data_IF_309773330654
#
_entry.id   IF_309773330654
#
_cell.length_a   1.000
_cell.length_b   1.000
_cell.length_c   1.000
_cell.angle_alpha   90.00
_cell.angle_beta   90.00
_cell.angle_gamma   90.00
#
_symmetry.space_group_name_H-M   'P 1'
#
loop_
_entity.id
_entity.type
_entity.pdbx_description
1 polymer ?
#
# COMPACT_ATOMS: atom_id res chain seq x y z
N UNK A 1 -24.22 -1.15 3.82
CA UNK A 1 -23.04 -0.74 3.99
C UNK A 1 -22.76 0.64 4.97
N UNK A 2 -22.75 0.61 6.09
CA UNK A 2 -22.53 2.23 6.52
C UNK A 2 -21.85 3.08 6.24
N UNK A 3 -21.94 4.24 6.39
CA UNK A 3 -20.94 5.59 6.09
C UNK A 3 -19.42 5.77 6.28
N UNK A 4 -18.75 5.28 5.33
CA UNK A 4 -17.02 4.70 5.77
C UNK A 4 -16.72 6.81 5.86
N UNK A 5 -17.03 7.57 7.09
CA UNK A 5 -16.38 8.40 7.76
C UNK A 5 -15.67 8.15 9.12
N UNK A 6 -14.84 7.28 8.58
CA UNK A 6 -14.15 7.07 9.59
C UNK A 6 -13.06 8.02 10.64
N UNK A 7 -12.84 8.38 11.72
CA UNK A 7 -11.79 9.56 12.09
C UNK A 7 -10.99 10.14 11.37
N UNK A 8 -10.85 10.77 11.28
CA UNK A 8 -9.70 11.91 10.34
C UNK A 8 -8.52 11.21 11.08
N UNK A 9 -7.05 11.62 10.59
CA UNK A 9 -5.99 11.32 11.07
C UNK A 9 -6.02 11.93 12.06
N UNK A 10 -6.42 13.00 12.27
CA UNK A 10 -5.76 13.90 13.57
C UNK A 10 -6.61 13.64 14.79
N UNK A 11 -8.27 12.58 14.61
CA UNK A 11 -9.29 12.32 15.57
C UNK A 11 -8.17 11.10 15.98
N UNK A 12 -7.74 10.29 15.51
CA UNK A 12 -6.57 8.98 16.03
C UNK A 12 -5.66 9.04 16.80
N UNK A 13 -4.99 10.26 16.88
CA UNK A 13 -3.98 10.46 18.24
C UNK A 13 -2.78 9.80 17.17
N UNK A 14 -2.78 9.79 16.29
CA UNK A 14 -1.41 9.41 15.82
C UNK A 14 0.07 9.88 16.31
N UNK A 15 1.03 9.48 16.61
CA UNK A 15 1.80 10.40 17.15
C UNK A 15 2.82 10.80 16.35
N UNK A 16 3.41 12.12 16.49
CA UNK A 16 4.23 12.20 15.02
C UNK A 16 5.45 11.24 14.86
N UNK A 17 5.81 10.03 15.63
CA UNK A 17 6.79 8.81 15.80
C UNK A 17 6.31 8.26 14.61
N UNK A 18 5.15 8.18 13.72
CA UNK A 18 4.52 7.14 13.32
C UNK A 18 4.89 7.66 11.67
N UNK A 19 5.30 8.86 11.36
CA UNK A 19 5.70 9.19 10.02
C UNK A 19 7.47 9.49 9.85
N UNK A 20 8.06 9.11 11.14
CA UNK A 20 9.54 9.08 10.66
C UNK A 20 10.15 7.74 10.90
N UNK A 21 10.66 7.21 9.72
CA UNK A 21 11.52 5.91 9.70
C UNK A 21 12.33 5.37 11.05
N UNK A 22 12.05 4.17 11.52
CA UNK A 22 12.62 3.41 12.52
C UNK A 22 14.40 4.05 12.51
N UNK A 23 14.91 3.60 11.19
CA UNK A 23 16.12 3.53 11.11
C UNK A 23 16.83 5.10 11.16
N UNK A 24 15.90 5.50 10.54
CA UNK A 24 16.81 7.40 11.07
C UNK A 24 16.35 8.28 12.19
N UNK A 25 15.49 7.18 13.01
CA UNK A 25 15.71 7.98 14.41
C UNK A 25 16.36 7.10 15.12
N UNK A 26 16.72 6.07 15.04
CA UNK A 26 17.77 5.75 15.24
C UNK A 26 19.43 5.73 15.17
N UNK A 27 19.63 6.22 13.52
CA UNK A 27 20.56 7.11 13.28
C UNK A 27 20.95 8.18 13.91
N UNK A 28 19.47 9.00 14.18
CA UNK A 28 19.78 10.18 15.00
C UNK A 28 20.27 10.49 16.53
N UNK A 29 20.09 9.62 16.94
CA UNK A 29 20.24 8.59 18.48
C UNK A 29 21.85 8.37 18.26
N UNK A 30 22.46 8.12 17.57
CA UNK A 30 23.74 7.71 17.29
C UNK A 30 24.75 8.58 16.48
N UNK A 31 24.42 9.43 15.78
CA UNK A 31 24.53 10.39 15.30
C UNK A 31 24.89 11.83 15.89
N UNK A 32 24.03 11.86 16.63
CA UNK A 32 23.62 13.41 17.60
C UNK A 32 22.83 13.62 18.54
N UNK A 33 23.28 12.77 19.43
CA UNK A 33 22.41 12.62 20.53
C UNK A 33 22.06 13.80 21.28
N UNK A 34 23.57 14.66 21.56
CA UNK A 34 23.51 16.47 21.66
C UNK A 34 22.71 16.87 21.14
N UNK A 35 22.06 17.34 19.84
CA UNK A 35 20.87 17.51 19.00
C UNK A 35 20.13 17.52 19.64
N UNK A 36 19.68 15.94 19.08
CA UNK A 36 18.32 15.54 19.70
C UNK A 36 17.64 15.74 21.23
N UNK A 37 18.89 15.81 22.41
CA UNK A 37 18.77 16.07 23.50
C UNK A 37 17.89 17.45 23.69
N UNK A 38 18.85 18.64 22.93
CA UNK A 38 18.86 19.75 22.63
C UNK A 38 17.23 20.07 22.34
N UNK A 39 16.84 19.59 20.83
CA UNK A 39 15.59 19.72 20.55
C UNK A 39 14.47 19.31 21.54
N UNK A 40 14.88 18.07 22.47
CA UNK A 40 13.61 17.85 22.69
C UNK A 40 13.79 18.87 24.45
N UNK A 41 14.92 19.28 24.25
CA UNK A 41 14.65 20.12 25.59
C UNK A 41 13.79 21.44 25.30
N UNK A 42 13.99 21.87 24.17
CA UNK A 42 13.06 22.91 23.36
C UNK A 42 11.71 22.41 23.27
N UNK A 43 11.69 21.44 22.63
CA UNK A 43 10.03 21.49 22.64
C UNK A 43 9.36 20.96 23.83
N UNK A 44 9.98 20.52 24.76
CA UNK A 44 9.44 20.30 26.18
C UNK A 44 9.42 22.11 26.85
N UNK A 45 9.73 22.71 26.68
CA UNK A 45 9.97 24.36 26.66
C UNK A 45 8.69 24.70 26.15
N UNK A 46 8.24 24.93 24.53
CA UNK A 46 7.02 25.39 24.23
C UNK A 46 5.83 24.31 24.59
N UNK A 47 5.99 23.48 24.67
CA UNK A 47 5.10 22.69 25.25
C UNK A 47 4.67 22.94 26.69
N UNK A 48 5.79 22.98 27.89
CA UNK A 48 5.26 23.53 28.78
C UNK A 48 4.60 25.10 29.08
N UNK A 49 5.38 25.93 27.89
CA UNK A 49 4.79 27.07 28.04
C UNK A 49 3.17 26.90 27.44
N UNK A 50 2.86 26.07 26.26
CA UNK A 50 1.74 26.31 26.17
C UNK A 50 0.97 25.89 27.34
N UNK A 51 0.89 24.79 27.96
CA UNK A 51 0.17 23.74 29.33
C UNK A 51 0.18 24.99 30.34
N UNK A 52 1.20 25.57 30.72
CA UNK A 52 0.78 26.49 32.14
C UNK A 52 0.50 27.87 31.62
N UNK A 53 0.38 28.25 30.45
CA UNK A 53 -0.87 29.37 29.68
C UNK A 53 -2.19 28.69 30.03
N UNK A 54 -2.57 27.63 29.43
CA UNK A 54 -3.89 27.04 29.65
C UNK A 54 -4.19 26.52 31.02
N UNK A 55 -3.29 25.66 32.05
CA UNK A 55 -3.41 25.83 33.56
C UNK A 55 -3.80 27.05 33.83
N UNK A 56 -3.11 28.34 33.58
CA UNK A 56 -3.27 29.50 34.17
C UNK A 56 -4.48 29.95 33.95
N UNK A 57 -5.59 29.79 32.53
CA UNK A 57 -6.38 30.16 32.24
C UNK A 57 -7.80 29.59 32.50
N UNK A 58 -7.35 28.10 33.27
CA UNK A 58 -7.87 26.99 33.59
C UNK A 58 -8.63 27.42 35.26
N UNK A 59 -7.49 28.02 35.96
CA UNK A 59 -7.64 28.42 36.96
C UNK A 59 -8.31 29.99 37.13
N UNK A 60 -8.06 30.74 36.05
CA UNK A 60 -9.18 32.17 35.59
C UNK A 60 -10.88 31.90 35.74
N UNK A 61 -10.78 30.63 34.64
CA UNK A 61 -11.81 29.91 35.05
C UNK A 61 -13.00 29.26 36.22
N UNK A 62 -12.33 28.69 37.17
CA UNK A 62 -12.66 28.28 37.83
C UNK A 62 -12.96 28.93 39.24
N UNK A 63 -11.70 30.57 38.86
CA UNK A 63 -12.39 31.69 40.05
C UNK A 63 -13.26 32.10 39.35
N UNK A 64 -13.45 32.06 38.20
CA UNK A 64 -14.63 32.72 37.35
C UNK A 64 -16.43 32.01 38.23
N UNK A 65 -15.79 30.34 38.39
CA UNK A 65 -17.09 29.89 38.69
C UNK A 65 -17.36 29.62 39.96
N UNK A 66 -16.59 30.30 40.72
CA UNK A 66 -16.42 30.68 42.24
C UNK A 66 -17.52 31.60 42.52
N UNK A 67 -16.90 32.76 41.76
CA UNK A 67 -17.47 33.97 41.77
C UNK A 67 -18.98 33.51 41.25
N UNK A 68 -19.32 33.14 40.16
CA UNK A 68 -20.78 32.42 40.09
C UNK A 68 -21.26 32.29 40.79
N UNK A 69 -20.99 31.00 41.79
CA UNK A 69 -21.71 30.42 42.58
C UNK A 69 -22.05 31.23 43.97
N UNK A 70 -20.87 31.73 44.24
CA UNK A 70 -21.26 32.95 45.44
C UNK A 70 -22.37 34.23 45.18
N UNK A 71 -22.58 35.05 43.91
CA UNK A 71 -23.22 35.53 43.58
C UNK A 71 -24.89 34.73 43.18
N UNK A 72 -24.89 33.67 43.00
CA UNK A 72 -26.16 33.19 42.20
C UNK A 72 -26.89 32.53 44.08
N UNK A 73 -26.09 32.06 45.14
CA UNK A 73 -26.17 31.28 46.25
C UNK A 73 -27.00 33.21 47.10
N UNK A 74 -26.40 33.98 46.98
CA UNK A 74 -26.62 35.34 47.39
C UNK A 74 -28.19 35.41 46.42
N UNK A 75 -28.65 35.72 45.53
CA UNK A 75 -29.07 36.29 44.92
C UNK A 75 -30.64 35.19 45.31
N UNK A 76 -30.55 34.24 45.32
CA UNK A 76 -31.04 33.17 45.85
C UNK A 76 -31.78 33.46 47.34
N UNK A 77 -30.97 33.64 48.24
CA UNK A 77 -30.99 34.42 49.87
C UNK A 77 -32.05 35.27 49.87
N UNK A 78 -31.97 36.36 48.78
CA UNK A 78 -32.11 37.53 49.15
C UNK A 78 -33.80 37.57 47.76
N UNK A 79 -34.05 36.90 46.60
CA UNK A 79 -35.08 36.31 46.05
C UNK A 79 -36.14 35.83 47.50
N UNK A 80 -35.86 34.78 48.35
CA UNK A 80 -36.76 33.87 49.43
C UNK A 80 -36.81 35.33 50.22
N UNK A 81 -36.40 36.18 50.56
CA UNK A 81 -36.13 37.31 51.68
C UNK A 81 -37.40 38.01 50.85
N UNK A 82 -37.32 38.49 49.36
CA UNK A 82 -38.39 38.97 48.82
C UNK A 82 -39.74 38.98 48.76
N UNK A 83 -39.82 37.79 48.43
CA UNK A 83 -41.35 36.58 48.64
C UNK A 83 -41.76 36.72 49.89
N UNK A 84 -40.50 36.07 51.11
CA UNK A 84 -41.64 36.51 52.59
C UNK A 84 -41.88 37.47 52.27
N UNK A 85 -41.14 38.81 52.54
CA UNK A 85 -41.68 40.59 52.58
C UNK A 85 -43.16 40.36 51.67
N UNK A 86 -42.98 40.02 50.31
CA UNK A 86 -44.11 40.15 49.46
C UNK A 86 -45.39 39.41 49.90
N UNK A 87 -45.43 38.27 50.45
CA UNK A 87 -46.15 37.65 50.84
C UNK A 87 -47.03 38.08 52.64
N UNK A 88 -46.52 39.12 53.70
CA UNK A 88 -46.57 39.85 54.48
C UNK A 88 -46.80 41.00 54.08
N UNK A 89 -47.14 41.61 52.93
CA UNK A 89 -47.81 43.31 52.28
C UNK A 89 -48.88 42.41 52.14
N UNK A 90 -49.05 40.90 50.93
CA UNK A 90 -50.37 40.83 50.73
C UNK A 90 -51.02 40.11 51.71
N UNK A 91 -50.90 39.51 52.97
CA UNK A 91 -51.53 38.89 54.00
C UNK A 91 -52.11 40.73 55.19
N UNK A 92 -50.99 41.48 55.15
CA UNK A 92 -51.48 42.80 55.70
C UNK A 92 -52.34 43.74 54.87
N UNK A 93 -52.46 42.88 53.22
CA UNK A 93 -53.41 44.25 52.68
C UNK A 93 -54.39 43.84 52.18
N UNK A 94 -55.01 42.43 52.74
CA UNK A 94 -56.20 41.56 52.24
C UNK A 94 -56.98 42.38 52.10
N UNK A 95 -57.53 43.74 52.88
CA UNK A 95 -58.91 44.28 52.71
C UNK A 95 -58.78 45.71 53.76
N UNK A 96 -59.77 46.54 53.30
CA UNK A 96 -59.29 48.08 53.41
C UNK A 96 -59.01 48.77 55.18
N UNK A 97 -59.93 48.27 56.07
CA UNK A 97 -59.73 48.24 57.59
C UNK A 97 -58.37 47.62 58.07
N UNK A 98 -58.11 46.51 57.26
CA UNK A 98 -56.58 45.92 57.75
C UNK A 98 -55.51 46.70 57.25
N UNK A 99 -55.76 47.65 56.33
CA UNK A 99 -54.90 47.90 55.76
C UNK A 99 -54.36 50.13 56.37
N UNK A 100 -55.65 50.28 56.68
CA UNK A 100 -55.54 51.30 57.54
C UNK A 100 -55.26 51.54 59.04
N UNK A 101 -55.48 50.03 59.46
CA UNK A 101 -54.64 49.74 61.09
C UNK A 101 -53.33 49.30 61.11
N UNK A 102 -52.34 48.85 59.15
CA UNK A 102 -51.37 48.24 59.74
C UNK A 102 -50.39 49.25 59.19
N UNK A 103 -50.81 50.55 58.56
CA UNK A 103 -50.53 51.50 57.64
C UNK A 103 -48.96 52.05 57.80
N UNK A 104 -48.51 51.95 58.79
CA UNK A 104 -46.76 52.41 59.56
C UNK A 104 -46.27 51.13 58.78
N UNK A 105 -46.44 49.99 59.65
CA UNK A 105 -46.03 48.51 59.59
C UNK A 105 -45.59 48.28 57.67
N UNK A 106 -47.12 48.54 57.07
CA UNK A 106 -46.83 48.72 55.15
C UNK A 106 -45.72 49.44 54.45
N UNK A 107 -45.50 50.59 55.19
CA UNK A 107 -44.33 51.80 54.80
C UNK A 107 -43.56 51.15 55.23
N UNK A 108 -43.27 50.50 56.47
CA UNK A 108 -41.74 50.37 56.76
C UNK A 108 -41.76 48.86 55.85
N UNK A 109 -42.25 48.13 55.09
CA UNK A 109 -42.27 46.78 54.71
C UNK A 109 -41.92 47.25 53.22
N UNK A 110 -43.07 48.23 52.51
CA UNK A 110 -42.23 48.88 51.34
C UNK A 110 -41.26 49.22 51.10
N UNK A 111 -40.81 50.38 51.92
CA UNK A 111 -39.23 50.38 51.54
C UNK A 111 -38.07 49.40 52.16
N UNK A 112 -38.52 48.07 52.72
CA UNK A 112 -37.66 47.31 52.54
C UNK A 112 -36.85 46.55 51.28
N UNK A 113 -38.87 46.32 50.83
CA UNK A 113 -39.23 45.58 49.23
C UNK A 113 -38.15 46.29 48.27
N UNK A 114 -38.22 47.70 48.50
CA UNK A 114 -37.67 48.55 47.39
C UNK A 114 -36.12 48.37 47.55
N UNK A 115 -35.39 48.45 48.65
CA UNK A 115 -33.98 48.27 49.28
C UNK A 115 -33.76 46.69 48.81
N UNK A 116 -34.48 45.85 49.18
CA UNK A 116 -33.97 44.50 48.74
C UNK A 116 -34.21 43.92 46.96
N UNK A 117 -35.30 44.92 46.04
CA UNK A 117 -35.67 45.09 44.91
C UNK A 117 -33.54 45.68 44.16
N UNK A 118 -33.31 46.70 45.14
CA UNK A 118 -32.22 47.39 44.51
C UNK A 118 -30.79 46.63 45.12
N UNK A 119 -30.83 45.77 45.73
CA UNK A 119 -30.14 44.68 45.98
C UNK A 119 -30.01 43.53 44.80
N UNK A 120 -31.19 43.10 44.45
CA UNK A 120 -30.98 42.04 43.77
C UNK A 120 -31.14 42.69 42.24
N UNK A 121 -31.08 43.88 41.84
CA UNK A 121 -30.92 44.38 40.75
C UNK A 121 -28.92 44.76 40.53
N UNK A 122 -28.21 45.06 41.85
CA UNK A 122 -27.00 44.84 41.39
C UNK A 122 -26.28 43.45 41.64
N UNK A 123 -27.06 42.74 42.32
CA UNK A 123 -26.37 41.39 42.18
C UNK A 123 -26.38 40.85 40.49
N UNK A 124 -27.70 40.48 39.74
CA UNK A 124 -27.80 40.76 38.64
C UNK A 124 -26.79 40.98 37.26
N UNK A 125 -26.31 42.34 37.79
CA UNK A 125 -25.49 42.87 37.21
C UNK A 125 -23.86 42.75 37.83
N UNK A 126 -23.72 42.32 38.60
CA UNK A 126 -22.55 41.73 39.04
C UNK A 126 -22.42 40.13 38.61
N UNK A 127 -23.71 39.40 38.78
CA UNK A 127 -23.71 38.00 37.89
C UNK A 127 -23.09 38.07 36.11
N UNK A 128 -23.75 39.66 35.44
CA UNK A 128 -23.63 39.56 34.45
C UNK A 128 -22.28 39.91 33.84
N UNK A 129 -21.57 40.70 34.59
CA UNK A 129 -19.91 41.09 34.67
C UNK A 129 -19.28 40.03 34.57
N UNK A 130 -19.65 38.94 35.52
CA UNK A 130 -18.51 37.96 35.77
C UNK A 130 -19.10 37.14 34.51
N UNK A 131 -20.18 36.73 34.09
CA UNK A 131 -20.60 36.28 32.80
C UNK A 131 -19.87 36.42 31.25
N UNK A 132 -20.15 37.31 31.39
CA UNK A 132 -19.13 38.10 29.90
C UNK A 132 -17.52 37.87 30.16
N UNK A 133 -17.28 38.32 31.77
CA UNK A 133 -15.66 37.74 31.40
C UNK A 133 -15.28 36.20 31.29
N UNK A 134 -15.84 35.31 32.11
CA UNK A 134 -15.78 33.90 31.67
C UNK A 134 -15.77 33.66 30.09
N UNK A 135 -16.78 34.25 29.53
CA UNK A 135 -17.10 34.45 27.83
C UNK A 135 -15.96 34.90 26.93
N UNK A 136 -15.58 36.47 27.47
CA UNK A 136 -14.21 36.38 27.19
C UNK A 136 -12.75 35.64 27.27
N UNK A 137 -13.03 34.78 28.15
CA UNK A 137 -12.10 33.55 28.79
C UNK A 137 -12.36 32.40 27.59
N UNK A 138 -13.00 32.28 27.82
CA UNK A 138 -13.51 30.85 26.66
C UNK A 138 -13.23 31.38 25.07
N UNK A 139 -13.63 32.22 24.55
CA UNK A 139 -13.52 32.82 23.45
C UNK A 139 -11.82 32.84 22.90
N UNK A 140 -11.02 33.51 23.98
CA UNK A 140 -9.88 34.13 23.60
C UNK A 140 -8.84 33.00 23.63
N UNK A 141 -9.44 31.59 24.05
CA UNK A 141 -8.46 30.34 24.22
C UNK A 141 -6.65 30.82 24.60
N UNK A 142 -6.11 29.86 24.40
CA UNK A 142 -4.25 29.34 24.55
C UNK A 142 -4.20 29.53 22.72
N UNK A 143 -3.78 30.35 22.24
CA UNK A 143 -2.83 30.15 20.72
C UNK A 143 -2.20 28.95 20.51
N UNK A 144 -2.31 28.30 19.95
CA UNK A 144 -1.70 26.44 19.62
C UNK A 144 -0.70 26.82 18.78
N UNK A 145 -0.37 28.04 18.53
CA UNK A 145 0.74 28.48 17.89
C UNK A 145 2.40 28.00 18.52
N UNK A 146 2.41 27.61 19.62
CA UNK A 146 3.38 26.96 20.40
C UNK A 146 3.28 25.53 20.31
N UNK A 147 2.35 25.44 20.11
CA UNK A 147 2.18 23.09 19.82
C UNK A 147 2.64 23.09 18.68
N UNK A 148 2.26 24.37 17.56
CA UNK A 148 2.87 24.31 15.94
C UNK A 148 4.07 24.61 16.24
N UNK A 149 5.04 25.50 16.36
CA UNK A 149 6.16 25.94 16.27
C UNK A 149 6.96 24.28 17.01
N UNK A 150 6.90 23.62 18.13
CA UNK A 150 7.20 22.57 18.31
C UNK A 150 7.30 21.43 17.78
N UNK A 151 6.04 21.43 16.53
CA UNK A 151 6.02 20.32 15.44
C UNK A 151 6.85 20.44 14.23
N UNK A 152 6.48 21.85 14.02
CA UNK A 152 7.48 22.51 12.62
C UNK A 152 9.29 22.11 12.99
N UNK A 153 10.00 22.52 14.24
CA UNK A 153 11.21 22.12 15.13
C UNK A 153 11.55 20.72 14.62
N UNK A 154 10.66 19.25 15.15
CA UNK A 154 10.47 18.34 15.44
C UNK A 154 10.74 17.65 13.40
N UNK A 155 9.76 18.74 12.75
CA UNK A 155 9.57 17.80 11.16
C UNK A 155 10.92 18.35 10.40
N UNK A 156 11.49 19.80 10.94
CA UNK A 156 12.77 20.23 10.29
C UNK A 156 13.76 19.18 10.63
N UNK A 157 14.26 19.03 12.07
CA UNK A 157 15.53 18.06 12.62
C UNK A 157 15.01 16.39 11.65
N UNK A 158 14.31 16.04 11.39
CA UNK A 158 14.37 14.74 11.13
C UNK A 158 14.16 15.04 9.55
N UNK A 159 13.75 16.07 8.63
CA UNK A 159 13.82 15.94 7.44
C UNK A 159 15.67 16.31 7.05
N UNK A 160 16.29 16.96 7.79
CA UNK A 160 17.75 17.53 8.09
C UNK A 160 18.57 16.27 8.42
N UNK A 161 18.26 15.12 9.15
CA UNK A 161 18.74 13.95 9.54
C UNK A 161 18.43 12.81 8.54
N UNK A 162 17.51 12.67 7.62
CA UNK A 162 17.18 11.87 6.38
C UNK A 162 18.42 12.21 5.37
N UNK A 163 18.93 13.41 5.16
CA UNK A 163 19.91 13.82 4.11
C UNK A 163 20.96 12.98 4.87
N UNK A 164 21.97 13.25 6.15
CA UNK A 164 22.32 13.00 6.49
C UNK A 164 22.39 11.24 6.36
N UNK A 165 21.44 10.43 7.12
CA UNK A 165 21.90 9.26 6.83
C UNK A 165 21.67 8.88 5.69
N UNK A 166 21.11 9.68 4.79
CA UNK A 166 21.18 8.69 3.06
C UNK A 166 23.06 9.15 3.11
N UNK A 167 23.65 9.95 3.43
CA UNK A 167 24.86 10.29 3.10
C UNK A 167 26.19 9.60 3.98
N UNK A 168 25.62 9.12 4.76
CA UNK A 168 26.12 8.55 5.91
C UNK A 168 26.79 6.75 5.30
N UNK A 169 28.52 6.32 5.23
CA UNK A 169 28.87 5.05 5.05
C UNK A 169 28.00 3.88 6.08
N UNK A 170 27.65 2.83 5.54
CA UNK A 170 27.16 1.54 5.90
C UNK A 170 28.23 0.80 5.95
N UNK A 171 27.85 -0.09 7.09
CA UNK A 171 28.79 -1.03 7.53
C UNK A 171 27.74 -2.47 7.33
N UNK A 172 29.11 -3.17 7.07
CA UNK A 172 28.01 -4.90 7.02
C UNK A 172 26.79 -5.22 7.67
N UNK A 173 27.08 -4.63 9.39
CA UNK A 173 26.23 -5.05 10.09
C UNK A 173 24.59 -4.30 9.86
N UNK A 174 24.85 -2.98 8.99
CA UNK A 174 23.52 -2.28 8.81
C UNK A 174 22.48 -2.86 7.92
N UNK A 175 23.32 -3.16 6.82
CA UNK A 175 22.92 -4.50 5.77
C UNK A 175 22.22 -5.64 6.42
N UNK A 176 23.03 -6.29 7.44
CA UNK A 176 22.41 -7.68 7.76
C UNK A 176 20.69 -7.45 9.05
N UNK A 177 21.22 -6.33 9.45
CA UNK A 177 20.17 -5.44 10.09
C UNK A 177 18.25 -4.68 9.46
N UNK A 178 18.61 -4.24 8.26
CA UNK A 178 18.10 -3.39 7.92
C UNK A 178 17.41 -4.67 6.33
N UNK A 179 18.23 -5.33 5.89
CA UNK A 179 17.50 -5.96 5.12
C UNK A 179 17.32 -7.56 5.19
N UNK A 180 16.86 -8.03 6.74
CA UNK A 180 16.42 -9.20 7.21
C UNK A 180 14.60 -9.06 6.66
N UNK A 181 14.50 -10.53 6.56
CA UNK A 181 12.95 -10.78 5.68
C UNK A 181 12.18 -9.73 6.72
N UNK A 182 12.20 -10.32 8.09
CA UNK A 182 10.87 -9.47 9.45
C UNK A 182 11.28 -7.81 9.11
N UNK A 183 12.35 -7.23 8.89
CA UNK A 183 12.50 -5.88 9.04
C UNK A 183 12.15 -5.32 7.71
N UNK A 184 12.47 -5.69 6.42
CA UNK A 184 11.91 -5.47 5.03
C UNK A 184 10.19 -5.58 5.30
N UNK A 185 9.46 -6.87 5.89
CA UNK A 185 8.40 -6.90 5.82
C UNK A 185 7.42 -6.09 7.04
N UNK A 186 8.41 -5.26 7.74
CA UNK A 186 7.66 -4.14 8.63
C UNK A 186 7.54 -3.00 8.19
N UNK A 187 8.20 -2.38 6.73
CA UNK A 187 8.64 -1.38 6.47
C UNK A 187 7.00 -0.77 5.41
N UNK A 188 6.55 0.39 5.78
CA UNK A 188 5.68 1.31 5.07
C UNK A 188 6.38 0.80 3.59
N UNK A 189 6.02 0.72 2.19
CA UNK A 189 6.45 1.22 0.50
C UNK A 189 7.30 2.32 0.52
N UNK A 190 7.12 3.60 1.38
CA UNK A 190 7.62 5.06 1.42
C UNK A 190 9.05 4.48 2.12
N UNK A 191 9.16 3.95 3.43
CA UNK A 191 10.35 3.57 4.06
C UNK A 191 11.11 2.63 3.39
N UNK A 192 10.37 1.81 2.63
CA UNK A 192 11.12 0.76 1.87
C UNK A 192 12.12 1.25 0.67
N UNK A 193 11.66 2.08 0.26
CA UNK A 193 12.13 3.20 -1.40
C UNK A 193 13.46 3.81 -0.32
N UNK A 194 12.86 4.44 0.52
CA UNK A 194 13.73 5.87 1.73
C UNK A 194 15.00 4.55 2.00
N UNK A 195 14.67 3.60 2.51
CA UNK A 195 16.22 2.53 2.22
C UNK A 195 16.79 1.96 1.68
N UNK A 196 16.23 2.16 0.69
CA UNK A 196 16.53 1.33 -0.89
C UNK A 196 17.55 3.18 -1.73
N UNK A 197 16.87 4.02 -0.91
CA UNK A 197 18.12 5.44 -1.52
C UNK A 197 19.77 5.20 -0.81
N UNK A 198 19.51 4.98 0.69
CA UNK A 198 20.64 4.88 1.30
C UNK A 198 22.06 3.74 0.82
N UNK A 199 21.29 2.56 0.16
CA UNK A 199 22.11 1.18 0.07
C UNK A 199 21.73 1.30 -1.43
N UNK A 200 23.35 0.56 -1.66
CA UNK A 200 23.34 0.23 -3.56
C UNK A 200 21.44 -0.44 -4.05
N UNK A 201 21.10 -0.04 -4.39
CA UNK A 201 19.84 -0.15 -5.30
C UNK A 201 19.82 -1.21 -6.04
N UNK A 202 20.50 -1.96 -6.07
CA UNK A 202 20.46 -3.16 -7.18
C UNK A 202 19.30 -4.35 -6.64
N UNK A 203 18.75 -5.26 -7.37
CA UNK A 203 17.75 -5.92 -7.30
C UNK A 203 17.69 -6.99 -8.07
N UNK A 204 16.94 -8.12 -7.73
CA UNK A 204 17.03 -9.07 -8.39
C UNK A 204 15.15 -9.48 -8.69
N UNK A 205 14.98 -10.41 -9.69
CA UNK A 205 13.53 -9.90 -9.51
C UNK A 205 12.76 -11.69 -10.09
N UNK A 206 11.87 -11.86 -9.78
CA UNK A 206 10.96 -13.31 -9.83
C UNK A 206 9.72 -13.29 -10.32
N UNK A 207 10.08 -13.52 -12.31
CA UNK A 207 8.46 -13.82 -12.90
C UNK A 207 7.61 -14.89 -12.41
N UNK A 208 6.02 -14.62 -11.97
CA UNK A 208 5.40 -16.00 -11.90
C UNK A 208 4.96 -16.55 -13.29
N UNK A 209 4.67 -17.28 -13.12
CA UNK A 209 3.62 -17.99 -14.27
C UNK A 209 2.68 -18.12 -12.97
N UNK A 210 1.66 -16.94 -14.02
CA UNK A 210 -0.12 -17.15 -14.23
C UNK A 210 -0.44 -17.10 -15.40
N UNK A 211 -2.11 -18.01 -15.41
CA UNK A 211 -2.28 -18.23 -15.94
C UNK A 211 -1.94 -18.91 -17.39
N UNK A 212 -2.21 -18.75 -18.91
CA UNK A 212 -1.68 -19.59 -19.74
C UNK A 212 -0.09 -18.98 -20.76
N UNK A 213 0.50 -19.60 -20.13
CA UNK A 213 1.92 -20.07 -20.63
C UNK A 213 2.45 -19.47 -22.49
N UNK A 214 2.21 -18.33 -22.94
CA UNK A 214 1.96 -18.00 -24.18
C UNK A 214 3.62 -17.15 -24.59
N UNK A 215 4.27 -17.02 -23.88
CA UNK A 215 5.75 -17.47 -24.02
C UNK A 215 6.57 -18.13 -24.83
N UNK A 216 7.39 -17.66 -25.98
CA UNK A 216 8.39 -18.61 -26.51
C UNK A 216 9.77 -18.56 -26.18
N UNK A 217 10.13 -18.51 -24.79
CA UNK A 217 11.70 -18.35 -24.92
C UNK A 217 13.09 -18.96 -25.53
N UNK A 218 12.49 -19.43 -26.72
CA UNK A 218 12.97 -20.16 -27.61
C UNK A 218 13.56 -21.46 -27.57
N UNK A 219 14.71 -22.16 -27.94
CA UNK A 219 15.29 -23.99 -27.82
C UNK A 219 14.94 -24.82 -26.67
N UNK A 220 15.20 -23.92 -25.55
CA UNK A 220 15.46 -24.59 -24.00
C UNK A 220 14.23 -24.06 -23.13
N UNK A 221 13.72 -23.01 -23.32
CA UNK A 221 12.80 -22.17 -21.88
C UNK A 221 11.32 -22.54 -22.75
N UNK A 222 10.95 -23.28 -23.62
CA UNK A 222 9.54 -23.07 -24.33
C UNK A 222 8.86 -24.31 -23.50
N UNK A 223 9.42 -25.10 -22.82
CA UNK A 223 8.54 -26.15 -22.03
C UNK A 223 7.14 -25.69 -21.71
N UNK A 224 5.80 -26.45 -21.44
CA UNK A 224 4.56 -25.71 -20.78
C UNK A 224 4.24 -25.03 -21.35
N UNK A 225 4.37 -24.21 -23.00
CA UNK A 225 3.40 -23.28 -24.10
C UNK A 225 2.38 -23.84 -23.80
N UNK A 226 1.36 -23.08 -24.38
CA UNK A 226 0.03 -23.32 -23.93
C UNK A 226 -0.35 -23.84 -22.58
N UNK A 227 0.38 -24.67 -21.66
CA UNK A 227 -0.20 -24.61 -20.35
C UNK A 227 -0.46 -24.15 -19.32
N UNK A 228 -1.09 -24.18 -18.35
CA UNK A 228 -2.13 -23.36 -17.42
C UNK A 228 -1.30 -23.35 -16.17
N UNK A 229 -0.81 -22.57 -15.28
CA UNK A 229 0.03 -22.01 -13.99
C UNK A 229 -1.34 -21.43 -13.48
N UNK A 230 -0.87 -21.62 -12.19
CA UNK A 230 -1.73 -20.96 -11.06
C UNK A 230 0.05 -20.51 -9.81
N UNK A 231 0.78 -20.33 -10.24
CA UNK A 231 1.64 -19.95 -9.48
C UNK A 231 1.73 -18.84 -8.65
N UNK A 232 1.13 -17.29 -9.21
CA UNK A 232 1.03 -16.16 -8.14
C UNK A 232 0.26 -16.53 -7.07
N UNK A 233 -0.86 -17.41 -7.07
CA UNK A 233 -1.95 -18.17 -5.98
C UNK A 233 -1.56 -18.97 -5.12
N UNK A 234 -0.41 -19.64 -5.68
CA UNK A 234 0.08 -20.69 -4.75
C UNK A 234 1.00 -20.12 -4.34
N UNK A 235 2.07 -18.96 -4.26
CA UNK A 235 2.83 -18.15 -3.61
C UNK A 235 1.88 -17.21 -2.26
N UNK A 236 0.86 -16.81 -3.00
CA UNK A 236 0.65 -15.76 -1.77
C UNK A 236 -0.93 -16.75 -1.12
N UNK A 237 -0.70 -17.96 -1.16
CA UNK A 237 -1.13 -18.74 0.01
C UNK A 237 -0.21 -18.71 0.77
N UNK A 238 1.11 -18.96 0.81
CA UNK A 238 1.88 -19.49 1.97
C UNK A 238 3.00 -18.36 2.00
N UNK A 239 2.53 -17.13 1.49
CA UNK A 239 3.59 -15.84 1.50
C UNK A 239 4.89 -16.17 1.12
N UNK A 240 5.12 -17.02 0.42
CA UNK A 240 6.54 -17.68 0.30
C UNK A 240 6.89 -18.18 -1.23
N UNK A 241 8.09 -17.59 -1.90
CA UNK A 241 8.37 -18.26 -3.23
C UNK A 241 9.96 -18.95 -2.64
N UNK A 242 9.37 -19.91 -3.06
CA UNK A 242 9.93 -21.35 -2.70
C UNK A 242 10.59 -22.02 -4.15
N UNK A 243 11.27 -23.03 -3.70
CA UNK A 243 12.49 -23.36 -4.92
C UNK A 243 11.54 -24.72 -5.53
N UNK A 244 11.68 -24.82 -7.00
CA UNK A 244 11.19 -26.00 -7.72
C UNK A 244 10.90 -27.51 -6.37
N UNK A 245 11.87 -27.57 -5.36
CA UNK A 245 11.95 -28.70 -4.17
C UNK A 245 11.29 -28.21 -3.34
N UNK A 246 11.34 -27.44 -2.71
CA UNK A 246 10.42 -26.44 -1.65
C UNK A 246 8.79 -26.96 -2.50
N UNK A 247 8.37 -26.52 -3.75
CA UNK A 247 7.22 -26.51 -3.98
C UNK A 247 6.91 -27.88 -3.99
N UNK A 248 7.77 -28.56 -4.80
CA UNK A 248 7.14 -30.33 -4.25
C UNK A 248 7.01 -30.86 -2.97
N UNK A 249 8.31 -30.76 -2.19
CA UNK A 249 8.08 -31.13 -0.57
C UNK A 249 6.57 -30.69 0.24
N UNK A 250 6.09 -29.40 -0.31
CA UNK A 250 4.78 -28.51 0.38
C UNK A 250 3.71 -30.20 0.05
N UNK A 251 3.64 -30.67 -1.07
CA UNK A 251 2.18 -31.05 -1.95
C UNK A 251 2.50 -32.64 -1.59
N UNK A 252 2.86 -32.77 -0.22
CA UNK A 252 2.76 -34.13 0.67
C UNK A 252 3.56 -35.49 0.21
N UNK A 253 4.57 -34.63 -0.71
CA UNK A 253 5.45 -35.66 -1.25
C UNK A 253 6.32 -36.60 -0.50
N UNK A 254 6.11 -38.19 -0.28
CA UNK A 254 6.68 -38.57 0.54
C UNK A 254 8.26 -38.85 0.39
N UNK A 255 8.75 -39.56 1.64
CA UNK A 255 10.04 -39.79 2.30
C UNK A 255 10.72 -40.56 1.00
N UNK A 256 10.09 -41.37 0.42
CA UNK A 256 10.34 -42.55 -0.89
C UNK A 256 10.50 -41.67 -2.52
N UNK A 257 9.82 -40.36 -2.26
CA UNK A 257 9.87 -40.01 -3.60
C UNK A 257 11.02 -38.81 -3.38
N UNK A 258 11.52 -38.09 -2.49
CA UNK A 258 12.47 -37.59 -2.27
C UNK A 258 14.03 -38.28 -1.83
N UNK A 259 13.45 -39.61 -1.65
CA UNK A 259 14.78 -40.70 -1.55
C UNK A 259 14.75 -41.07 -3.20
N UNK A 260 13.91 -41.37 -3.95
CA UNK A 260 14.27 -41.31 -5.06
C UNK A 260 14.79 -39.98 -6.02
N UNK A 261 14.67 -39.12 -5.67
CA UNK A 261 15.23 -37.46 -5.83
C UNK A 261 16.94 -37.67 -5.40
N UNK A 262 17.09 -38.39 -4.61
CA UNK A 262 18.35 -38.36 -4.11
C UNK A 262 19.11 -39.42 -4.95
N UNK A 263 18.31 -40.63 -5.21
CA UNK A 263 18.86 -42.39 -5.49
C UNK A 263 18.91 -41.71 -7.13
N UNK A 264 18.73 -40.90 -7.58
CA UNK A 264 19.08 -40.82 -9.30
C UNK A 264 20.69 -40.81 -9.77
N UNK A 265 21.32 -40.51 -8.79
CA UNK A 265 22.86 -40.22 -8.75
C UNK A 265 23.34 -42.48 -9.05
N UNK A 266 22.85 -43.57 -8.48
CA UNK A 266 22.98 -44.69 -9.30
C UNK A 266 22.12 -45.82 -8.83
N UNK A 267 21.40 -45.75 -9.71
CA UNK A 267 20.03 -47.09 -9.79
C UNK A 267 20.54 -47.50 -11.62
N UNK A 268 20.83 -49.24 -11.70
CA UNK A 268 20.79 -49.35 -13.21
C UNK A 268 19.41 -50.06 -13.43
N UNK A 269 18.84 -50.46 -14.61
CA UNK A 269 17.63 -50.44 -14.55
C UNK A 269 17.11 -52.32 -14.48
N UNK A 270 15.59 -52.17 -14.06
CA UNK A 270 14.69 -53.60 -14.35
C UNK A 270 13.62 -53.10 -13.71
N UNK A 271 12.42 -52.71 -14.98
CA UNK A 271 11.42 -53.40 -15.10
C UNK A 271 9.52 -53.20 -14.28
N UNK A 272 8.78 -52.27 -13.92
CA UNK A 272 7.48 -52.31 -14.22
C UNK A 272 6.65 -51.20 -14.85
N UNK A 273 5.49 -51.16 -15.29
CA UNK A 273 4.72 -50.17 -16.06
C UNK A 273 4.52 -48.79 -15.25
N UNK A 274 4.51 -49.41 -14.20
CA UNK A 274 4.32 -47.49 -13.20
C UNK A 274 5.45 -47.02 -12.98
N UNK A 275 6.58 -48.43 -13.11
CA UNK A 275 8.03 -47.43 -13.47
C UNK A 275 8.26 -46.74 -14.46
N UNK A 276 8.04 -47.18 -15.49
CA UNK A 276 7.49 -46.52 -17.19
C UNK A 276 7.01 -45.28 -16.88
N UNK A 277 6.08 -44.95 -16.32
CA UNK A 277 5.24 -44.24 -16.01
C UNK A 277 5.67 -42.63 -15.20
N UNK A 278 6.38 -43.79 -14.14
CA UNK A 278 7.54 -42.67 -13.06
C UNK A 278 8.87 -42.40 -14.23
N UNK A 279 9.20 -43.14 -14.70
CA UNK A 279 10.55 -42.81 -15.91
C UNK A 279 9.79 -41.90 -16.94
N UNK A 280 8.80 -41.67 -17.24
CA UNK A 280 8.35 -40.54 -18.53
C UNK A 280 7.93 -39.12 -17.31
N UNK A 281 7.56 -38.89 -16.21
CA UNK A 281 7.24 -37.88 -15.53
C UNK A 281 8.72 -37.44 -14.73
N UNK A 282 9.79 -38.24 -14.58
CA UNK A 282 11.22 -38.44 -14.27
C UNK A 282 12.12 -37.78 -15.61
N UNK A 283 11.84 -38.45 -16.95
CA UNK A 283 12.31 -37.95 -18.28
C UNK A 283 12.34 -36.52 -18.33
N UNK A 284 11.13 -35.71 -17.70
CA UNK A 284 10.52 -34.87 -17.93
C UNK A 284 11.43 -34.21 -16.68
N UNK A 285 12.14 -34.59 -16.24
CA UNK A 285 12.91 -33.47 -14.61
C UNK A 285 14.26 -34.03 -15.71
N UNK A 286 14.95 -35.02 -16.41
CA UNK A 286 16.06 -35.91 -16.93
C UNK A 286 16.56 -35.07 -17.97
N UNK A 287 15.71 -34.17 -18.73
CA UNK A 287 16.50 -33.91 -20.21
C UNK A 287 17.04 -32.62 -19.85
N UNK A 288 17.23 -31.92 -18.35
CA UNK A 288 18.73 -31.38 -18.33
C UNK A 288 19.12 -31.60 -17.09
N UNK A 289 20.51 -32.36 -17.06
CA UNK A 289 21.19 -32.33 -16.02
C UNK A 289 21.39 -31.18 -15.08
N UNK A 290 20.24 -31.07 -14.48
CA UNK A 290 19.94 -29.81 -13.36
C UNK A 290 20.10 -30.44 -11.98
N UNK A 291 21.36 -30.40 -11.44
CA UNK A 291 21.84 -30.66 -9.98
C UNK A 291 20.62 -30.62 -8.88
N UNK A 292 20.71 -30.95 -7.89
CA UNK A 292 19.87 -31.08 -6.65
C UNK A 292 20.12 -29.86 -6.56
N UNK A 293 21.43 -29.28 -6.32
CA UNK A 293 21.46 -27.62 -6.48
C UNK A 293 20.22 -27.12 -7.12
N UNK A 294 20.17 -26.97 -8.18
CA UNK A 294 19.91 -26.41 -9.16
C UNK A 294 17.92 -26.24 -8.79
N UNK A 295 17.49 -27.72 -8.24
CA UNK A 295 16.09 -27.78 -7.96
C UNK A 295 15.80 -27.03 -6.53
N UNK A 296 16.72 -27.21 -5.89
CA UNK A 296 16.92 -26.87 -4.59
C UNK A 296 16.92 -25.39 -4.75
N UNK A 297 17.49 -24.35 -5.34
CA UNK A 297 17.43 -23.08 -5.13
C UNK A 297 15.46 -22.49 -5.82
N UNK A 298 15.78 -20.99 -5.26
CA UNK A 298 15.30 -19.64 -6.09
C UNK A 298 15.74 -19.30 -7.20
N UNK A 299 15.26 -19.43 -8.65
CA UNK A 299 15.97 -18.62 -9.73
C UNK A 299 15.16 -17.28 -9.65
N UNK A 300 16.03 -16.42 -9.63
CA UNK A 300 15.77 -14.91 -9.85
C UNK A 300 16.41 -14.46 -10.67
N UNK A 301 16.71 -13.09 -11.62
CA UNK A 301 17.23 -12.80 -12.58
C UNK A 301 17.92 -11.67 -11.88
N UNK A 302 18.70 -11.42 -12.20
CA UNK A 302 19.55 -9.61 -11.55
C UNK A 302 19.28 -8.56 -12.36
N UNK A 303 18.97 -7.72 -11.92
CA UNK A 303 18.94 -6.12 -12.76
C UNK A 303 17.62 -5.86 -13.85
N UNK A 304 17.08 -7.13 -14.18
CA UNK A 304 15.88 -7.08 -15.22
C UNK A 304 14.97 -7.82 -14.62
N UNK A 305 13.95 -7.80 -15.53
CA UNK A 305 12.38 -9.03 -15.32
C UNK A 305 12.37 -9.75 -16.78
N UNK A 306 13.05 -10.88 -16.46
CA UNK A 306 12.85 -11.97 -17.30
C UNK A 306 11.76 -12.61 -17.74
N UNK A 307 10.88 -11.36 -18.28
CA UNK A 307 9.45 -11.89 -18.20
C UNK A 307 9.11 -12.58 -19.64
N UNK A 308 9.91 -12.09 -20.73
CA UNK A 308 9.70 -12.64 -21.92
C UNK A 308 9.87 -14.05 -22.19
N UNK A 309 11.06 -14.74 -20.99
CA UNK A 309 11.42 -16.11 -21.32
C UNK A 309 10.63 -16.93 -19.90
N UNK A 310 10.27 -16.84 -18.87
CA UNK A 310 9.76 -16.98 -17.65
C UNK A 310 8.23 -16.75 -17.28
N UNK A 311 7.72 -15.81 -17.86
CA UNK A 311 6.39 -15.26 -17.50
C UNK A 311 5.57 -16.23 -18.22
N UNK A 312 3.93 -15.82 -17.25
CA UNK A 312 3.03 -16.75 -18.15
C UNK A 312 2.53 -15.92 -19.03
N UNK A 313 1.54 -14.72 -19.15
CA UNK A 313 0.90 -14.36 -20.34
C UNK A 313 1.49 -12.89 -20.65
N UNK A 314 1.76 -12.62 -22.01
CA UNK A 314 2.13 -11.26 -22.48
C UNK A 314 1.54 -10.10 -22.28
N UNK A 315 1.87 -8.78 -21.13
CA UNK A 315 1.13 -8.27 -20.81
C UNK A 315 0.17 -8.54 -19.55
N UNK A 316 0.12 -9.48 -19.19
CA UNK A 316 -0.15 -9.81 -17.55
C UNK A 316 0.90 -10.71 -16.52
N UNK A 317 2.00 -10.19 -16.55
CA UNK A 317 3.37 -10.96 -15.89
C UNK A 317 3.17 -10.45 -14.43
N UNK A 318 3.18 -10.57 -13.77
CA UNK A 318 3.20 -10.49 -11.90
C UNK A 318 4.75 -11.11 -11.52
N UNK A 319 5.17 -9.82 -10.91
CA UNK A 319 6.97 -10.22 -10.90
C UNK A 319 7.04 -9.20 -9.53
N UNK A 320 7.65 -10.35 -8.47
CA UNK A 320 8.68 -10.07 -7.58
C UNK A 320 9.98 -9.36 -7.61
N UNK A 321 10.36 -8.58 -6.75
CA UNK A 321 11.62 -7.80 -6.81
C UNK A 321 12.03 -7.74 -5.28
N UNK A 322 13.52 -8.17 -5.61
CA UNK A 322 14.03 -8.18 -3.38
C UNK A 322 14.93 -7.50 -3.81
N UNK A 323 15.68 -6.69 -2.87
CA UNK A 323 16.65 -5.69 -3.08
C UNK A 323 18.16 -6.82 -2.85
N UNK A 324 19.12 -6.73 -3.43
CA UNK A 324 20.62 -7.95 -3.67
C UNK A 324 20.98 -7.46 -2.61
N UNK A 325 21.25 -6.60 -1.52
CA UNK A 325 21.28 -6.35 -0.39
C UNK A 325 20.26 -7.40 0.89
N UNK A 326 18.94 -7.61 0.71
CA UNK A 326 18.30 -8.65 1.27
C UNK A 326 18.96 -10.40 0.64
N UNK A 327 19.61 -10.69 -0.41
CA UNK A 327 20.12 -11.85 -0.71
C UNK A 327 21.44 -11.64 0.08
N UNK A 328 22.13 -11.01 -0.02
CA UNK A 328 23.55 -10.88 0.80
C UNK A 328 23.48 -11.55 2.57
N UNK A 329 22.70 -10.82 2.45
CA UNK A 329 22.56 -10.34 4.26
C UNK A 329 21.95 -11.98 4.64
N UNK A 330 21.07 -12.29 3.99
CA UNK A 330 20.57 -13.49 5.09
C UNK A 330 21.16 -15.73 3.75
N UNK A 331 21.04 -14.78 2.44
CA UNK A 331 20.88 -16.49 1.77
C UNK A 331 22.48 -16.17 1.66
N UNK A 332 22.84 -17.88 1.10
CA UNK A 332 23.65 -18.31 0.21
C UNK A 332 23.01 -17.92 -1.10
N UNK A 333 23.83 -17.59 -2.42
CA UNK A 333 24.15 -17.64 -3.72
C UNK A 333 25.07 -17.92 -4.61
N UNK A 334 24.93 -17.86 -5.85
CA UNK A 334 25.30 -18.23 -6.78
C UNK A 334 25.14 -17.08 -8.25
N UNK A 335 25.72 -16.69 -9.08
CA UNK A 335 25.48 -15.57 -9.96
C UNK A 335 26.19 -13.91 -9.53
N UNK A 336 25.62 -13.34 -10.49
CA UNK A 336 25.80 -11.56 -10.51
C UNK A 336 24.45 -11.21 -9.78
N UNK A 337 25.03 -10.04 -8.63
CA UNK A 337 23.32 -9.82 -7.48
C UNK A 337 23.37 -7.82 -8.72
N UNK A 338 24.33 -7.99 -9.36
CA UNK A 338 24.97 -6.16 -9.53
C UNK A 338 24.69 -5.79 -11.42
N UNK A 339 25.32 -6.82 -12.06
CA UNK A 339 24.69 -6.53 -13.64
C UNK A 339 23.91 -7.61 -14.19
N UNK A 340 23.09 -6.94 -14.72
CA UNK A 340 21.95 -7.71 -15.95
C UNK A 340 22.43 -8.55 -16.53
N UNK A 341 22.15 -9.50 -17.04
CA UNK A 341 21.92 -10.57 -17.97
C UNK A 341 21.46 -10.18 -19.38
N UNK A 342 22.08 -9.91 -19.99
CA UNK A 342 21.80 -9.69 -21.45
C UNK A 342 21.89 -10.46 -22.27
N UNK A 343 22.16 -12.25 -21.72
CA UNK A 343 22.60 -13.68 -21.84
C UNK A 343 21.75 -14.11 -21.97
N UNK A 344 21.90 -15.53 -21.99
CA UNK A 344 21.13 -16.67 -21.98
C UNK A 344 21.20 -17.11 -20.85
N UNK A 345 22.24 -16.79 -19.93
CA UNK A 345 22.08 -17.23 -18.81
C UNK A 345 22.18 -16.25 -17.37
N UNK A 346 20.81 -15.46 -16.59
CA UNK A 346 20.51 -14.32 -16.02
C UNK A 346 20.16 -15.15 -15.08
N UNK A 347 20.04 -16.26 -14.50
CA UNK A 347 19.74 -16.80 -13.33
C UNK A 347 20.89 -16.55 -12.72
N UNK A 348 20.60 -16.16 -10.94
CA UNK A 348 20.77 -15.82 -9.36
C UNK A 348 20.02 -17.38 -8.99
N UNK A 349 20.70 -18.30 -8.43
CA UNK A 349 20.34 -19.22 -8.02
C UNK A 349 20.98 -18.73 -6.33
N UNK A 350 19.49 -19.08 -5.61
CA UNK A 350 19.00 -18.96 -4.08
C UNK A 350 18.73 -19.40 -3.43
N UNK A 351 19.66 -20.26 -2.52
CA UNK A 351 19.60 -21.14 -1.34
C UNK A 351 18.90 -20.72 -0.15
N UNK A 352 17.66 -21.32 0.02
CA UNK A 352 17.38 -21.11 1.12
C UNK A 352 16.77 -22.37 1.67
N UNK A 353 16.41 -22.41 3.16
CA UNK A 353 15.71 -23.62 3.64
C UNK A 353 14.82 -23.89 2.88
N UNK A 354 15.14 -25.66 2.34
CA UNK A 354 13.93 -25.97 1.20
C UNK A 354 12.67 -25.80 1.70
N UNK A 355 12.32 -25.90 2.89
CA UNK A 355 10.26 -25.64 3.06
C UNK A 355 9.64 -24.36 3.01
N UNK A 356 11.14 -23.18 3.42
CA UNK A 356 11.12 -21.53 3.74
C UNK A 356 10.75 -21.18 2.75
N UNK A 357 11.68 -21.04 1.75
CA UNK A 357 11.63 -20.02 0.27
C UNK A 357 11.88 -18.55 1.33
N UNK A 358 12.03 -17.44 -0.03
CA UNK A 358 12.07 -16.47 0.53
C UNK A 358 10.50 -15.34 0.96
N UNK A 359 10.16 -14.97 1.50
CA UNK A 359 8.89 -13.85 2.15
C UNK A 359 8.72 -12.94 1.02
N UNK A 360 7.90 -13.51 0.65
CA UNK A 360 7.26 -12.17 -0.44
C UNK A 360 6.91 -11.07 0.15
N UNK A 361 6.62 -10.91 1.23
CA UNK A 361 6.61 -9.64 2.08
C UNK A 361 7.92 -8.57 2.39
N UNK A 362 9.15 -9.50 2.25
CA UNK A 362 10.65 -8.84 2.23
C UNK A 362 10.74 -7.87 1.05
N UNK A 363 10.00 -8.31 -0.28
CA UNK A 363 10.18 -7.31 -1.76
C UNK A 363 8.73 -6.63 -1.78
N UNK A 364 8.84 -6.18 -3.05
CA UNK A 364 7.75 -5.20 -3.96
C UNK A 364 6.77 -6.42 -4.96
N UNK A 365 6.03 -6.56 -5.21
CA UNK A 365 4.81 -6.73 -5.52
C UNK A 365 4.30 -6.43 -7.10
N UNK A 366 4.35 -6.92 -8.30
CA UNK A 366 4.14 -5.97 -9.35
C UNK A 366 3.06 -6.49 -9.98
N UNK A 367 2.01 -5.98 -10.02
CA UNK A 367 0.84 -6.30 -10.74
C UNK A 367 0.44 -5.10 -11.73
N UNK A 368 0.19 -6.20 -13.27
CA UNK A 368 -0.35 -5.01 -14.12
C UNK A 368 -1.45 -4.19 -13.69
N UNK A 369 -1.12 -2.68 -13.96
CA UNK A 369 -2.69 -2.12 -14.09
C UNK A 369 -3.52 -2.25 -14.73
N UNK A 370 -3.44 -2.38 -16.02
CA UNK A 370 -4.52 -2.82 -17.26
C UNK A 370 -4.81 -3.76 -17.85
N UNK A 371 -3.88 -4.71 -17.00
CA UNK A 371 -4.40 -6.30 -17.55
C UNK A 371 -5.88 -6.89 -16.76
N UNK A 372 -6.18 -6.72 -18.55
CA UNK A 372 -7.99 -7.61 -18.06
C UNK A 372 -7.85 -9.16 -18.55
N UNK A 373 -8.41 -9.59 -16.50
CA UNK A 373 -8.02 -10.75 -16.58
C UNK A 373 -9.46 -11.62 -15.71
N UNK A 374 -9.77 -12.60 -15.94
CA UNK A 374 -10.77 -13.26 -14.89
C UNK A 374 -10.77 -13.03 -13.54
N UNK A 375 -11.43 -12.96 -13.10
CA UNK A 375 -11.75 -12.56 -11.59
C UNK A 375 -10.91 -13.87 -11.14
N UNK A 376 -11.23 -15.12 -11.64
CA UNK A 376 -11.09 -16.38 -11.00
C UNK A 376 -10.29 -17.11 -11.65
N UNK A 377 -9.73 -17.10 -12.13
CA UNK A 377 -8.12 -17.73 -13.13
C UNK A 377 -7.14 -16.72 -12.73
N UNK A 378 -7.50 -15.37 -12.90
CA UNK A 378 -6.72 -14.72 -13.17
C UNK A 378 -5.34 -14.45 -14.84
N UNK A 379 -6.00 -15.36 -15.65
CA UNK A 379 -5.89 -15.31 -16.98
C UNK A 379 -6.75 -13.98 -17.62
N UNK A 380 -6.09 -13.72 -18.79
CA UNK A 380 -6.10 -12.58 -19.94
C UNK A 380 -7.07 -13.85 -21.09
N UNK A 381 -6.91 -14.75 -21.19
CA UNK A 381 -7.75 -15.57 -22.05
C UNK A 381 -8.66 -16.00 -21.47
N UNK A 382 -9.76 -16.65 -22.18
CA UNK A 382 -10.72 -17.50 -21.84
C UNK A 382 -10.63 -18.73 -21.68
N UNK A 383 -10.80 -19.41 -20.35
CA UNK A 383 -10.55 -20.86 -19.95
C UNK A 383 -12.06 -21.49 -19.98
N UNK A 384 -11.90 -23.44 -20.74
CA UNK A 384 -13.16 -23.94 -20.73
C UNK A 384 -13.52 -25.26 -19.05
N UNK A 385 -13.89 -25.52 -19.46
CA UNK A 385 -14.32 -26.20 -17.98
C UNK A 385 -13.05 -27.32 -17.86
N UNK A 386 -12.12 -27.20 -18.32
CA UNK A 386 -10.69 -28.07 -17.90
C UNK A 386 -9.65 -27.49 -17.80
N UNK A 387 -9.60 -25.76 -17.51
CA UNK A 387 -8.60 -24.79 -17.41
C UNK A 387 -7.79 -24.69 -18.57
N UNK A 388 -8.29 -24.78 -20.07
CA UNK A 388 -7.32 -25.14 -21.33
C UNK A 388 -8.01 -23.61 -21.73
N UNK A 389 -6.89 -22.94 -22.80
CA UNK A 389 -7.31 -21.73 -23.35
C UNK A 389 -8.47 -22.36 -24.23
N UNK A 390 -9.27 -21.76 -24.47
CA UNK A 390 -10.42 -21.78 -25.83
C UNK A 390 -10.05 -21.19 -26.86
N UNK A 391 -9.53 -22.65 -28.06
CA UNK A 391 -9.47 -22.30 -28.92
C UNK A 391 -10.09 -21.47 -30.38
N UNK A 392 -10.23 -20.38 -30.87
CA UNK A 392 -11.04 -19.94 -31.80
C UNK A 392 -10.67 -20.80 -33.10
N UNK A 393 -11.23 -22.28 -33.46
CA UNK A 393 -11.18 -22.93 -34.02
C UNK A 393 -11.78 -22.35 -35.67
N UNK A 394 -12.81 -21.53 -35.48
CA UNK A 394 -12.94 -21.30 -36.80
C UNK A 394 -12.40 -19.60 -37.30
N UNK A 395 -11.66 -18.48 -36.26
CA UNK A 395 -10.73 -17.60 -36.36
C UNK A 395 -9.91 -18.18 -37.15
N UNK A 396 -9.06 -19.40 -36.42
CA UNK A 396 -8.02 -19.62 -37.24
C UNK A 396 -8.17 -20.07 -38.62
N UNK A 397 -9.34 -21.08 -38.72
CA UNK A 397 -9.93 -21.42 -40.00
C UNK A 397 -10.16 -20.83 -40.97
N UNK A 398 -10.20 -19.40 -40.77
CA UNK A 398 -10.35 -18.28 -41.70
C UNK A 398 -9.31 -17.77 -41.92
N UNK A 399 -8.33 -17.33 -41.02
CA UNK A 399 -7.44 -17.26 -41.14
C UNK A 399 -6.57 -18.21 -42.42
N UNK A 400 -6.40 -19.55 -42.18
CA UNK A 400 -5.62 -20.57 -42.71
C UNK A 400 -6.47 -20.17 -44.17
N UNK A 401 -7.80 -20.31 -44.58
CA UNK A 401 -8.44 -20.35 -45.45
C UNK A 401 -7.75 -18.77 -46.26
N UNK A 402 -8.08 -17.90 -45.73
CA UNK A 402 -7.08 -16.59 -46.39
C UNK A 402 -5.48 -16.82 -47.08
N UNK A 403 -4.60 -17.18 -45.70
CA UNK A 403 -3.43 -17.66 -46.58
C UNK A 403 -3.33 -18.65 -47.42
N UNK A 404 -4.41 -20.18 -47.70
CA UNK A 404 -4.46 -20.67 -48.59
C UNK A 404 -4.82 -20.37 -49.81
N UNK A 405 -5.54 -18.71 -49.93
CA UNK A 405 -5.51 -18.47 -51.09
C UNK A 405 -4.98 -18.17 -52.43
N UNK A 406 -5.39 -18.39 -53.14
CA UNK A 406 -4.81 -18.53 -54.62
C UNK A 406 -4.19 -16.92 -54.47
N UNK A 407 -4.44 -16.01 -54.45
CA UNK A 407 -4.79 -14.63 -54.45
C UNK A 407 -3.74 -13.88 -53.54
N UNK A 408 -2.80 -14.86 -52.59
CA UNK A 408 -2.18 -14.07 -51.13
C UNK A 408 -0.76 -13.88 -51.97
N UNK A 409 -0.33 -14.63 -53.16
CA UNK A 409 0.77 -14.05 -53.69
C UNK A 409 0.32 -12.42 -54.13
N UNK A 410 -0.60 -11.85 -54.98
CA UNK A 410 -0.85 -10.71 -55.19
C UNK A 410 -1.24 -9.83 -54.54
N UNK A 411 -1.86 -10.39 -52.93
CA UNK A 411 -1.64 -9.72 -51.87
C UNK A 411 -0.18 -9.12 -51.47
N UNK A 412 0.27 -10.41 -50.93
CA UNK A 412 2.24 -10.43 -50.51
C UNK A 412 2.85 -9.21 -51.73
N UNK A 413 2.75 -9.24 -53.16
CA UNK A 413 3.17 -8.63 -53.97
C UNK A 413 2.79 -6.96 -53.81
N UNK A 414 1.25 -6.98 -53.41
CA UNK A 414 1.37 -5.22 -53.27
C UNK A 414 1.79 -4.70 -51.27
N UNK A 415 1.85 -5.58 -50.77
CA UNK A 415 2.06 -5.34 -49.57
C UNK A 415 3.96 -5.14 -49.41
N UNK A 416 4.55 -5.91 -50.15
CA UNK A 416 6.06 -5.78 -50.60
C UNK A 416 6.47 -4.01 -51.56
N UNK A 417 5.49 -4.01 -52.44
CA UNK A 417 5.49 -2.93 -53.19
C UNK A 417 4.98 -2.07 -52.20
N UNK A 418 4.22 -1.80 -51.14
CA UNK A 418 3.60 -0.58 -50.42
C UNK A 418 4.77 -0.22 -49.55
N UNK A 419 5.57 -1.11 -48.79
CA UNK A 419 6.52 -1.22 -48.19
C UNK A 419 7.68 -0.69 -48.70
N UNK A 420 8.18 -0.89 -50.17
CA UNK A 420 9.22 -0.37 -50.47
C UNK A 420 9.13 0.86 -51.27
N UNK A 421 8.02 1.36 -51.43
CA UNK A 421 7.54 2.97 -51.35
C UNK A 421 7.47 3.85 -50.19
N UNK A 422 7.07 3.18 -49.16
CA UNK A 422 6.78 3.64 -47.85
C UNK A 422 8.62 3.98 -47.20
N UNK A 423 9.62 3.05 -47.90
CA UNK A 423 11.15 3.33 -47.37
C UNK A 423 11.31 4.20 -48.45
N UNK A 424 11.35 4.72 -49.83
CA UNK A 424 11.36 5.20 -50.79
C UNK A 424 10.49 6.97 -50.64
N UNK A 425 9.81 6.93 -49.53
CA UNK A 425 8.87 8.04 -49.40
C UNK A 425 7.80 8.31 -50.78
N UNK A 426 7.60 7.26 -51.83
CA UNK A 426 6.59 7.29 -52.57
C UNK A 426 5.46 6.68 -52.26
N UNK A 427 4.99 6.70 -51.27
CA UNK A 427 3.85 5.87 -51.03
C UNK A 427 2.64 6.78 -51.22
N UNK A 428 1.40 5.87 -51.80
CA UNK A 428 0.53 7.20 -51.80
C UNK A 428 -0.68 6.13 -50.80
N UNK A 429 -1.43 7.26 -50.27
CA UNK A 429 -2.63 6.58 -49.31
C UNK A 429 -3.60 6.15 -50.29
N UNK A 430 -3.72 6.10 -51.13
CA UNK A 430 -4.58 5.28 -52.25
C UNK A 430 -4.32 3.47 -52.00
N UNK A 431 -2.76 3.58 -51.89
CA UNK A 431 -2.42 2.35 -52.14
C UNK A 431 -3.10 0.90 -51.27
N UNK A 432 -2.57 1.41 -49.93
CA UNK A 432 -2.99 1.20 -48.59
C UNK A 432 -4.59 0.70 -48.53
N UNK A 433 -5.64 2.14 -49.31
CA UNK A 433 -7.01 1.68 -49.24
C UNK A 433 -6.85 0.83 -49.95
N UNK A 434 -6.53 0.44 -51.42
CA UNK A 434 -6.65 -0.53 -52.51
C UNK A 434 -6.23 -1.81 -52.13
N UNK A 435 -5.44 -2.11 -51.20
CA UNK A 435 -5.01 -3.36 -50.62
C UNK A 435 -5.88 -4.05 -49.81
N UNK A 436 -6.01 -2.73 -48.34
CA UNK A 436 -7.63 -2.99 -47.85
C UNK A 436 -9.24 -3.50 -48.70
N UNK A 437 -8.95 -2.77 -49.78
CA UNK A 437 -10.80 -3.06 -50.10
C UNK A 437 -10.10 -4.63 -50.99
N UNK A 438 -8.89 -4.83 -51.46
CA UNK A 438 -8.32 -5.96 -51.97
C UNK A 438 -8.93 -7.22 -51.08
N UNK A 439 -8.52 -7.32 -49.63
CA UNK A 439 -8.83 -8.09 -48.76
C UNK A 439 -10.17 -8.16 -48.28
N UNK A 440 -10.86 -6.87 -48.14
CA UNK A 440 -12.44 -6.81 -47.58
C UNK A 440 -13.68 -7.74 -49.00
N UNK A 441 -13.09 -7.56 -50.25
CA UNK A 441 -13.59 -7.69 -51.61
C UNK A 441 -13.70 -9.40 -51.41
N UNK A 442 -12.43 -9.83 -51.10
CA UNK A 442 -12.56 -11.42 -51.36
C UNK A 442 -12.47 -12.04 -50.24
N UNK A 443 -12.57 -11.64 -49.30
CA UNK A 443 -12.83 -12.09 -47.99
C UNK A 443 -14.11 -12.09 -46.84
N UNK A 444 -14.73 -11.03 -47.05
CA UNK A 444 -15.68 -10.53 -46.65
C UNK A 444 -15.38 -9.96 -45.25
N UNK A 445 -14.34 -10.24 -44.44
CA UNK A 445 -13.27 -9.74 -43.35
C UNK A 445 -13.73 -8.50 -43.32
N UNK A 446 -14.72 -7.64 -42.68
CA UNK A 446 -15.17 -6.19 -42.25
C UNK A 446 -13.92 -6.40 -41.07
N UNK A 447 -13.89 -7.09 -39.81
CA UNK A 447 -13.42 -6.68 -38.87
C UNK A 447 -11.94 -6.22 -38.87
N UNK A 448 -11.64 -5.29 -38.24
CA UNK A 448 -10.40 -4.00 -38.69
C UNK A 448 -9.39 -4.57 -38.06
N UNK A 449 -9.73 -5.45 -36.26
CA UNK A 449 -9.01 -6.03 -35.70
C UNK A 449 -7.99 -7.67 -36.04
N UNK A 450 -8.94 -7.94 -36.96
CA UNK A 450 -8.62 -9.14 -38.03
C UNK A 450 -7.55 -8.37 -39.07
N UNK A 451 -8.13 -7.38 -39.39
CA UNK A 451 -7.08 -7.04 -40.78
C UNK A 451 -5.37 -6.33 -40.42
N UNK A 452 -5.63 -5.86 -38.80
CA UNK A 452 -5.03 -5.36 -38.34
C UNK A 452 -3.52 -6.43 -37.96
N UNK A 453 -4.10 -7.47 -37.36
CA UNK A 453 -3.64 -8.56 -36.62
C UNK A 453 -2.46 -9.60 -37.73
N UNK A 454 -3.42 -9.39 -39.36
CA UNK A 454 -3.35 -10.04 -40.88
C UNK A 454 -1.48 -8.70 -41.22
N UNK A 455 -1.72 -7.67 -40.54
CA UNK A 455 -1.17 -6.80 -41.22
C UNK A 455 0.01 -7.12 -40.30
N UNK A 456 0.03 -6.77 -38.64
CA UNK A 456 1.03 -7.10 -38.00
C UNK A 456 2.25 -8.26 -38.14
N UNK A 457 1.20 -9.70 -38.33
CA UNK A 457 2.16 -11.00 -38.48
C UNK A 457 3.14 -10.99 -39.84
N UNK A 458 2.52 -10.00 -40.86
CA UNK A 458 3.66 -9.93 -41.62
C UNK A 458 4.62 -8.69 -41.69
N UNK A 459 4.87 -8.32 -40.29
CA UNK A 459 5.52 -6.69 -39.90
C UNK A 459 4.86 -5.86 -40.67
N UNK A 460 3.94 -5.21 -40.86
CA UNK A 460 3.45 -3.51 -41.36
C UNK A 460 2.96 -2.98 -40.46
#
# INVERSE_FOLDING_TARGET
MPDGSGPSPEEMGLTEKDRTPQFVREFSKQTNPQQRTELAREMREKRSEYFEAKKAQQAKLLKSDERTQAVDSELAAKEEEFRQTEALVAELSENWFSRTLNFLRLRTLSQNRESIQQYLDELNKQKAAVDAEEQQLRERGVSPHRLTEARSLLNDFYSSEKGRWSDAPYAKKDIQKYFSEEYLASLSLEEYVLLLQRFPSHMVTHVTRQGVRDHAGGSFHTIGLGEVDDGFVSILADRRLKSKLGTYLKDGVKYEDVKRFIRFVTVSAKDSAERRKMYRELRSLDREPATYSDFAAVHVAAEEVADDYYGGEVGNEIFFTFPSAHVVADHFFSGQLIEGGGSYWNDVWIWTDEDKGLSIDAGIVFIPSEAKVDRRTGSKYKLDENNRPVRQVDRIAAIQQFLDSPWTDELTNALVEHQRKLILGEANPEDAKHIIAMIDARTGITDVEVLNSLLEFNNL
#
